data_IF_832831140094
#
_entry.id   IF_832831140094
#
_cell.length_a   1.000
_cell.length_b   1.000
_cell.length_c   1.000
_cell.angle_alpha   90.00
_cell.angle_beta   90.00
_cell.angle_gamma   90.00
#
_symmetry.space_group_name_H-M   'P 1'
#
loop_
_entity.id
_entity.type
_entity.pdbx_description
1 polymer ?
#
# COMPACT_ATOMS: atom_id res chain seq x y z
N UNK A 1 -5.70 2.58 -14.45
CA UNK A 1 -4.96 3.57 -14.70
C UNK A 1 -5.89 4.65 -14.01
N UNK A 2 -6.93 4.86 -13.80
CA UNK A 2 -7.77 5.85 -13.35
C UNK A 2 -8.43 5.33 -12.29
N UNK A 3 -8.57 4.27 -12.01
CA UNK A 3 -8.61 4.04 -10.07
C UNK A 3 -8.51 4.77 -9.03
N UNK A 4 -6.99 4.84 -8.71
CA UNK A 4 -6.67 6.07 -7.37
C UNK A 4 -7.17 7.15 -7.75
N UNK A 5 -7.48 8.05 -9.12
CA UNK A 5 -8.02 9.33 -8.95
C UNK A 5 -9.74 8.93 -8.59
N UNK A 6 -10.32 7.89 -9.10
CA UNK A 6 -11.49 8.09 -9.08
C UNK A 6 -11.32 7.37 -7.18
N UNK A 7 -10.92 6.27 -6.75
CA UNK A 7 -11.08 6.60 -5.09
C UNK A 7 -10.85 7.75 -4.39
N UNK A 8 -9.93 8.66 -5.18
CA UNK A 8 -9.78 9.56 -4.53
C UNK A 8 -11.03 10.82 -4.56
N UNK A 9 -11.47 10.60 -6.11
CA UNK A 9 -12.57 11.87 -5.98
C UNK A 9 -13.98 11.06 -4.93
N UNK A 10 -14.13 9.93 -4.63
CA UNK A 10 -14.98 9.00 -3.97
C UNK A 10 -14.73 9.05 -2.62
N UNK A 11 -13.56 9.84 -1.99
CA UNK A 11 -13.44 10.26 -0.64
C UNK A 11 -11.74 9.63 -0.36
N UNK A 12 -11.61 8.53 -0.60
CA UNK A 12 -10.24 7.90 -0.22
C UNK A 12 -9.89 6.69 -1.39
N UNK A 13 -7.96 6.93 -0.93
CA UNK A 13 -7.42 6.17 -1.62
C UNK A 13 -7.52 4.52 -1.13
N UNK A 14 -8.14 3.24 -1.36
CA UNK A 14 -7.78 2.30 -0.73
C UNK A 14 -6.76 1.19 -0.40
N UNK A 15 -5.64 1.54 -1.35
CA UNK A 15 -4.73 0.86 -1.37
C UNK A 15 -3.13 2.43 -1.68
N UNK A 16 -2.55 2.21 -1.08
CA UNK A 16 -1.54 3.37 -1.26
C UNK A 16 -0.12 2.30 -2.00
N UNK A 17 -0.01 2.68 -3.38
CA UNK A 17 1.49 1.94 -3.99
C UNK A 17 3.01 2.38 -2.81
N UNK A 18 3.53 1.03 -2.80
CA UNK A 18 4.34 1.64 -1.92
C UNK A 18 5.53 2.87 -1.51
N UNK A 19 6.27 2.70 -2.90
CA UNK A 19 7.60 3.13 -2.96
C UNK A 19 6.81 4.74 -3.11
N UNK A 20 5.57 5.27 -3.72
CA UNK A 20 5.15 6.42 -3.87
C UNK A 20 4.23 7.17 -3.33
N UNK A 21 4.18 6.55 -2.08
CA UNK A 21 3.39 7.08 -0.88
C UNK A 21 4.37 7.88 0.25
N UNK A 22 3.77 8.66 0.88
CA UNK A 22 4.21 9.73 2.14
C UNK A 22 3.14 9.42 3.44
N UNK A 23 3.63 9.10 3.83
CA UNK A 23 2.68 9.29 5.56
C UNK A 23 3.17 9.52 6.45
N UNK A 24 2.72 10.40 7.41
CA UNK A 24 2.65 10.73 8.46
C UNK A 24 3.16 10.02 9.69
N UNK A 25 4.24 10.45 9.94
CA UNK A 25 5.47 9.39 11.17
C UNK A 25 4.04 9.46 12.06
N UNK A 26 3.35 10.77 12.94
CA UNK A 26 2.79 10.15 14.22
C UNK A 26 1.42 9.03 13.80
N UNK A 27 0.84 9.45 12.18
CA UNK A 27 0.17 8.46 11.80
C UNK A 27 0.19 6.73 11.80
N UNK A 28 2.13 6.79 11.64
CA UNK A 28 2.66 5.34 11.50
C UNK A 28 2.47 4.94 13.12
N UNK A 29 2.93 5.86 14.00
CA UNK A 29 3.01 5.71 15.61
C UNK A 29 1.70 5.62 16.41
N UNK A 30 0.88 5.48 15.18
CA UNK A 30 -0.99 5.42 16.69
C UNK A 30 -1.00 4.07 16.88
N UNK A 31 -1.98 4.10 17.99
CA UNK A 31 -2.44 2.69 18.26
C UNK A 31 -2.38 1.80 17.48
N UNK A 32 -1.97 0.92 17.66
CA UNK A 32 -2.50 -0.72 16.59
C UNK A 32 -2.03 -0.63 15.25
N UNK A 33 -1.13 0.53 14.56
CA UNK A 33 -0.86 0.57 12.96
C UNK A 33 0.65 0.07 13.28
N UNK A 34 1.57 0.36 13.63
CA UNK A 34 2.99 -0.37 13.63
C UNK A 34 2.85 -1.78 14.41
N UNK A 35 2.63 -1.23 15.22
CA UNK A 35 2.36 -2.83 16.11
C UNK A 35 1.47 -4.06 15.33
N UNK A 36 0.82 -3.93 14.67
CA UNK A 36 -0.24 -4.95 14.24
C UNK A 36 0.58 -5.45 12.46
N UNK A 37 1.03 -4.31 11.97
CA UNK A 37 1.72 -4.52 10.86
C UNK A 37 3.00 -5.07 10.82
N UNK A 38 3.59 -5.05 12.28
CA UNK A 38 4.72 -5.92 12.61
C UNK A 38 4.29 -7.37 13.23
N UNK A 39 3.60 -7.58 12.75
CA UNK A 39 2.74 -9.10 13.04
C UNK A 39 3.24 -9.99 12.34
N UNK A 40 3.85 -11.06 12.80
CA UNK A 40 4.58 -12.19 12.03
C UNK A 40 3.61 -12.92 11.64
N UNK A 41 3.91 -13.49 10.35
CA UNK A 41 2.79 -14.25 9.47
C UNK A 41 2.95 -15.49 10.30
N UNK A 42 2.05 -16.16 10.39
CA UNK A 42 2.10 -17.95 10.92
C UNK A 42 0.99 -18.48 10.14
N UNK A 43 0.18 -18.03 9.58
CA UNK A 43 -0.53 -18.93 8.82
C UNK A 43 -0.83 -18.67 7.19
N UNK A 44 -1.20 -19.25 6.40
CA UNK A 44 -1.35 -18.93 4.93
C UNK A 44 -2.37 -17.96 4.07
N UNK A 45 -2.62 -17.59 5.14
CA UNK A 45 -3.74 -16.12 4.85
C UNK A 45 -3.05 -14.89 5.04
N UNK A 46 -1.68 -15.31 6.05
CA UNK A 46 -1.33 -14.14 6.69
C UNK A 46 0.18 -13.43 5.44
N UNK A 47 0.52 -15.05 5.25
CA UNK A 47 1.57 -14.76 4.17
C UNK A 47 0.92 -13.59 2.66
N UNK A 48 -0.23 -13.97 2.45
CA UNK A 48 -0.76 -13.16 1.55
C UNK A 48 -0.98 -11.94 1.89
N UNK A 49 -1.45 -11.66 3.08
CA UNK A 49 -2.16 -10.40 3.68
C UNK A 49 -1.12 -9.48 3.78
N UNK A 50 0.25 -9.68 4.30
CA UNK A 50 1.23 -9.23 5.42
C UNK A 50 1.83 -9.11 4.60
N UNK A 51 2.93 -10.17 4.05
CA UNK A 51 3.83 -10.45 3.38
C UNK A 51 3.90 -10.00 1.57
N UNK A 52 2.76 -10.56 0.94
CA UNK A 52 2.77 -10.30 -0.10
C UNK A 52 1.69 -8.93 -0.14
N UNK A 53 0.95 -8.39 0.34
CA UNK A 53 0.11 -7.82 0.23
C UNK A 53 0.02 -6.50 1.29
N UNK A 54 1.74 -5.90 1.88
CA UNK A 54 2.24 -5.39 2.76
C UNK A 54 1.74 -3.64 2.57
N UNK A 55 1.93 -3.15 1.58
CA UNK A 55 1.28 -2.23 1.19
C UNK A 55 -0.31 -2.01 0.88
N UNK A 56 -0.93 -2.79 0.50
CA UNK A 56 -2.74 -2.15 0.84
C UNK A 56 -3.08 -2.86 2.68
N UNK A 57 -2.06 -3.51 3.28
CA UNK A 57 -2.35 -3.93 4.79
C UNK A 57 -2.34 -2.86 5.56
N UNK A 58 -0.92 -2.08 5.10
CA UNK A 58 -0.84 -1.00 5.61
C UNK A 58 -1.90 0.39 5.48
N UNK A 59 -2.68 0.35 4.45
CA UNK A 59 -3.26 1.23 3.81
C UNK A 59 -4.71 0.57 4.55
N UNK A 60 -4.73 -0.47 5.05
CA UNK A 60 -6.62 -0.94 5.67
C UNK A 60 -6.14 -0.71 6.99
N UNK A 61 -5.07 -0.64 7.67
CA UNK A 61 -4.40 -0.21 9.18
C UNK A 61 -4.79 0.89 9.63
N UNK A 62 -4.30 2.02 8.47
CA UNK A 62 -4.25 3.42 8.21
C UNK A 62 -5.90 3.85 8.29
N UNK A 63 -6.75 3.09 7.36
CA UNK A 63 -8.34 3.49 7.07
C UNK A 63 -8.68 2.92 8.46
N UNK A 64 -8.76 1.90 9.15
CA UNK A 64 -9.24 1.45 10.59
C UNK A 64 -8.88 2.28 11.55
N UNK A 65 -7.95 2.97 11.57
CA UNK A 65 -8.06 3.63 12.35
C UNK A 65 -8.33 5.07 12.08
N UNK A 66 -8.97 5.55 11.11
CA UNK A 66 -9.52 6.67 11.27
C UNK A 66 -9.13 7.95 10.06
N UNK A 67 -7.99 7.45 9.52
CA UNK A 67 -6.83 8.24 8.47
C UNK A 67 -7.29 8.23 6.96
N UNK A 68 -7.27 9.03 6.53
CA UNK A 68 -7.32 9.39 5.00
C UNK A 68 -6.49 9.36 3.92
N UNK A 69 -6.47 8.69 3.21
CA UNK A 69 -5.12 8.51 2.19
C UNK A 69 -5.63 9.20 0.66
N UNK A 70 -4.95 10.48 0.35
CA UNK A 70 -5.28 11.01 -0.68
C UNK A 70 -4.41 10.69 -2.23
N UNK A 71 -5.17 11.06 -3.40
CA UNK A 71 -4.02 10.74 -4.65
C UNK A 71 -3.44 12.20 -4.72
N UNK A 72 -2.49 12.70 -4.67
CA UNK A 72 -1.47 13.70 -5.41
C UNK A 72 -1.37 13.57 -7.08
N UNK A 73 -2.42 14.11 -8.02
CA UNK A 73 -2.14 14.22 -9.19
C UNK A 73 -0.83 15.19 -9.88
N UNK A 74 -0.53 16.06 -9.10
CA UNK A 74 0.84 16.87 -9.38
C UNK A 74 2.17 16.18 -8.70
N UNK A 75 2.52 15.05 -7.75
CA UNK A 75 3.50 14.43 -7.52
C UNK A 75 4.09 13.81 -8.43
N UNK A 76 5.30 14.31 -8.67
CA UNK A 76 6.60 13.50 -9.57
C UNK A 76 7.57 11.91 -8.63
N UNK A 77 7.23 10.88 -8.84
CA UNK A 77 7.86 9.68 -8.35
C UNK A 77 8.40 9.28 -9.66
N UNK A 78 9.76 8.40 -9.34
CA UNK A 78 9.69 7.90 -10.31
C UNK A 78 11.13 6.42 -9.53
N UNK A 79 10.66 5.21 -10.16
CA UNK A 79 10.92 4.15 -9.87
C UNK A 79 11.43 2.84 -11.16
N UNK A 80 12.74 1.97 -10.75
CA UNK A 80 12.72 1.33 -11.57
C UNK A 80 11.69 0.28 -12.52
N UNK A 81 11.18 0.28 -13.44
CA UNK A 81 10.83 -0.16 -14.02
C UNK A 81 11.09 -1.58 -14.76
N UNK A 82 10.49 -2.83 -14.90
CA UNK A 82 11.41 -3.92 -15.21
C UNK A 82 11.28 -4.06 -17.04
N UNK A 83 12.95 -4.46 -16.99
CA UNK A 83 13.08 -4.09 -19.27
C UNK A 83 12.90 -5.39 -19.79
N UNK A 84 13.02 -6.47 -18.91
CA UNK A 84 12.90 -7.96 -19.14
C UNK A 84 11.74 -8.73 -18.86
N UNK A 85 11.28 -9.11 -20.08
CA UNK A 85 9.93 -10.16 -20.04
C UNK A 85 9.56 -10.81 -18.70
N UNK A 86 10.92 -11.52 -17.80
CA UNK A 86 11.07 -12.18 -16.96
C UNK A 86 11.26 -11.48 -15.87
N UNK A 87 11.63 -10.41 -16.05
CA UNK A 87 10.82 -9.68 -14.63
C UNK A 87 9.67 -8.91 -14.32
N UNK A 88 9.01 -8.10 -15.72
CA UNK A 88 7.78 -8.35 -15.60
C UNK A 88 6.78 -8.82 -15.38
N UNK A 89 6.64 -10.66 -15.82
CA UNK A 89 6.14 -11.53 -15.25
C UNK A 89 6.32 -11.65 -13.91
N UNK A 90 7.17 -11.82 -13.32
CA UNK A 90 7.49 -11.95 -11.57
C UNK A 90 6.62 -10.81 -11.16
N UNK A 91 6.72 -10.11 -11.46
CA UNK A 91 6.43 -8.76 -10.95
C UNK A 91 4.97 -8.92 -10.35
N UNK A 92 3.96 -9.12 -11.55
CA UNK A 92 2.92 -9.46 -11.74
C UNK A 92 2.10 -10.44 -11.45
N UNK A 93 3.05 -11.46 -11.24
CA UNK A 93 2.61 -12.77 -10.34
C UNK A 93 2.69 -12.49 -8.63
N UNK A 94 3.47 -11.53 -8.68
CA UNK A 94 3.38 -11.40 -6.84
C UNK A 94 1.97 -10.36 -7.00
N UNK A 95 1.94 -9.39 -7.21
CA UNK A 95 1.18 -8.28 -6.98
C UNK A 95 -0.60 -9.36 -7.32
#
# INVERSE_FOLDING_TARGET
>A
WLQKAAEHMLGCVLCSPGCFSLFRGSALMDDNVMRTYATRSSEARHYLQYDQGEDRWLSTLLLQQGYKMEYCAASDAGTHCPEAFREFFNQRRRW
#
